data_IF_835525382277
#
_entry.id   IF_835525382277
#
_cell.length_a   1.000
_cell.length_b   1.000
_cell.length_c   1.000
_cell.angle_alpha   90.00
_cell.angle_beta   90.00
_cell.angle_gamma   90.00
#
_symmetry.space_group_name_H-M   'P 1'
#
loop_
_entity.id
_entity.type
_entity.pdbx_description
1 polymer ?
#
# COMPACT_ATOMS: atom_id res chain seq x y z
N UNK A 1 -36.59 0.62 6.01
CA UNK A 1 -35.64 0.00 7.18
C UNK A 1 -34.31 0.00 7.70
N UNK A 2 -33.18 -0.02 6.09
CA UNK A 2 -31.74 0.41 6.66
C UNK A 2 -31.79 1.82 6.94
N UNK A 3 -32.63 2.99 6.21
CA UNK A 3 -32.20 4.41 6.49
C UNK A 3 -32.58 4.60 7.89
N UNK A 4 -33.93 4.19 8.32
CA UNK A 4 -34.38 4.23 10.07
C UNK A 4 -33.39 3.51 11.06
N UNK A 5 -32.65 2.71 10.16
CA UNK A 5 -31.28 2.27 11.25
C UNK A 5 -29.52 2.87 11.47
N UNK A 6 -29.86 3.57 10.53
CA UNK A 6 -28.12 4.29 9.96
C UNK A 6 -28.78 5.70 10.58
N UNK A 7 -30.26 6.43 10.57
CA UNK A 7 -30.72 7.51 10.72
C UNK A 7 -30.91 7.92 12.93
N UNK A 8 -31.04 6.30 13.35
CA UNK A 8 -30.99 6.28 14.90
C UNK A 8 -29.93 5.65 15.38
N UNK A 9 -28.89 4.95 15.03
CA UNK A 9 -27.32 5.35 15.14
C UNK A 9 -26.57 6.47 15.04
N UNK A 10 -27.24 7.35 14.16
CA UNK A 10 -26.63 9.00 14.06
C UNK A 10 -27.16 9.35 15.00
N UNK A 11 -27.95 9.19 15.93
CA UNK A 11 -28.66 10.39 16.66
C UNK A 11 -27.82 9.77 18.03
N UNK A 12 -27.88 8.57 17.94
CA UNK A 12 -26.87 7.97 19.94
C UNK A 12 -25.57 8.48 19.50
N UNK A 13 -25.09 9.11 20.22
CA UNK A 13 -23.55 10.02 19.63
C UNK A 13 -22.46 8.23 20.78
N UNK A 14 -23.39 8.32 21.68
CA UNK A 14 -22.32 6.78 22.48
C UNK A 14 -22.45 5.70 21.83
N UNK A 15 -23.86 5.72 21.27
CA UNK A 15 -23.52 3.85 20.30
C UNK A 15 -22.38 4.32 19.07
N UNK A 16 -22.76 5.17 18.14
CA UNK A 16 -21.63 5.92 17.12
C UNK A 16 -20.00 5.99 17.34
N UNK A 17 -19.92 6.47 18.58
CA UNK A 17 -18.87 6.88 19.17
C UNK A 17 -17.98 5.22 19.70
N UNK A 18 -18.68 4.55 20.46
CA UNK A 18 -18.36 2.90 20.40
C UNK A 18 -17.99 2.17 19.80
N UNK A 19 -18.96 2.30 18.39
CA UNK A 19 -18.57 1.76 17.10
C UNK A 19 -16.98 2.23 16.34
N UNK A 20 -16.81 3.29 16.34
CA UNK A 20 -15.76 4.19 15.70
C UNK A 20 -14.82 3.58 16.22
N UNK A 21 -14.94 3.47 17.81
CA UNK A 21 -13.63 2.99 18.63
C UNK A 21 -13.41 1.85 18.40
N UNK A 22 -14.23 0.77 18.62
CA UNK A 22 -14.02 -0.23 18.50
C UNK A 22 -13.80 -0.95 16.91
N UNK A 23 -13.65 -0.13 15.60
CA UNK A 23 -13.16 -0.55 14.35
C UNK A 23 -12.26 0.01 14.59
N UNK A 24 -11.55 1.21 15.25
CA UNK A 24 -10.73 1.44 14.70
C UNK A 24 -9.61 0.66 15.64
N UNK A 25 -9.50 0.26 16.86
CA UNK A 25 -8.82 -0.57 17.98
C UNK A 25 -9.05 -1.42 17.03
N UNK A 26 -10.03 -2.22 16.25
CA UNK A 26 -9.57 -3.61 15.87
C UNK A 26 -8.82 -3.18 14.44
N UNK A 27 -8.66 -2.32 13.48
CA UNK A 27 -8.06 -2.08 12.66
C UNK A 27 -6.70 -2.39 13.05
N UNK A 28 -6.35 -1.41 13.81
CA UNK A 28 -5.19 -1.25 14.64
C UNK A 28 -3.94 -2.68 15.38
N UNK A 29 -5.21 -3.63 16.04
CA UNK A 29 -4.47 -4.85 16.22
C UNK A 29 -4.35 -5.76 15.17
N UNK A 30 -4.99 -5.63 13.77
CA UNK A 30 -4.73 -6.23 12.44
C UNK A 30 -3.76 -5.84 12.30
N UNK A 31 -3.50 -4.53 11.94
CA UNK A 31 -2.03 -4.26 11.34
C UNK A 31 -1.48 -4.10 11.82
N UNK A 32 -1.08 -4.01 13.31
CA UNK A 32 -0.08 -4.31 14.26
C UNK A 32 0.27 -5.79 13.85
N UNK A 33 -0.67 -6.79 14.15
CA UNK A 33 -0.39 -8.26 13.96
C UNK A 33 0.35 -8.47 12.60
N UNK A 34 -0.19 -7.67 11.48
CA UNK A 34 0.69 -7.73 10.16
C UNK A 34 2.22 -7.16 9.96
N UNK A 35 2.21 -6.31 10.21
CA UNK A 35 3.70 -5.56 10.79
C UNK A 35 4.17 -6.43 11.49
N UNK A 36 3.76 -7.08 12.46
CA UNK A 36 4.82 -8.13 13.42
C UNK A 36 5.46 -9.08 12.27
N UNK A 37 4.42 -9.05 11.27
CA UNK A 37 5.33 -10.10 10.07
C UNK A 37 6.17 -10.16 9.08
N UNK A 38 6.53 -8.68 9.17
CA UNK A 38 6.95 -8.23 8.25
C UNK A 38 8.50 -8.41 8.72
N UNK A 39 9.68 -9.22 7.90
CA UNK A 39 10.76 -9.30 8.39
C UNK A 39 11.76 -7.51 8.15
N UNK A 40 11.12 -6.93 7.26
CA UNK A 40 11.89 -5.31 7.20
C UNK A 40 11.56 -4.40 8.36
N UNK A 41 10.44 -5.06 9.53
CA UNK A 41 10.38 -4.26 10.39
C UNK A 41 10.86 -4.57 11.62
N UNK A 42 11.58 -6.10 11.25
CA UNK A 42 11.77 -6.04 12.74
C UNK A 42 12.54 -5.86 13.50
N UNK A 43 13.46 -4.61 13.27
CA UNK A 43 14.87 -4.43 13.43
C UNK A 43 13.98 -3.24 14.28
N UNK A 44 12.37 -2.61 13.86
CA UNK A 44 12.16 -1.61 14.78
C UNK A 44 11.88 -2.07 16.50
N UNK A 45 11.91 -0.99 17.07
CA UNK A 45 11.15 -1.76 18.72
C UNK A 45 9.68 -1.36 19.03
N UNK A 46 9.07 -1.65 19.80
CA UNK A 46 7.73 -1.37 19.56
C UNK A 46 6.92 -0.12 19.33
N UNK A 47 7.53 0.77 20.40
CA UNK A 47 7.22 2.27 20.19
C UNK A 47 7.63 2.53 18.49
N UNK A 48 8.16 2.25 17.84
CA UNK A 48 8.83 2.59 16.51
C UNK A 48 7.56 1.95 15.31
N UNK A 49 7.32 0.66 15.97
CA UNK A 49 6.02 0.08 14.82
C UNK A 49 4.99 0.57 15.30
N UNK A 50 4.67 1.29 16.79
CA UNK A 50 3.32 1.74 16.42
C UNK A 50 3.59 2.93 15.89
N UNK A 51 4.05 3.79 15.73
CA UNK A 51 4.20 5.03 14.83
C UNK A 51 3.95 4.68 13.74
N UNK A 52 4.78 3.66 12.78
CA UNK A 52 4.43 3.13 11.39
C UNK A 52 2.94 2.68 11.10
N UNK A 53 2.28 2.26 12.33
CA UNK A 53 0.84 1.52 12.18
C UNK A 53 -0.07 2.76 12.40
N UNK A 54 -0.29 3.80 12.79
CA UNK A 54 -0.32 5.08 13.02
C UNK A 54 -0.46 5.68 11.80
N UNK A 55 0.28 6.03 10.61
CA UNK A 55 0.74 6.42 9.56
C UNK A 55 0.35 5.85 8.27
N UNK A 56 -0.15 3.94 8.23
CA UNK A 56 -0.46 3.21 7.32
C UNK A 56 -1.59 3.68 6.57
N UNK A 57 -1.97 3.57 5.54
CA UNK A 57 -2.89 4.15 4.63
C UNK A 57 -3.02 2.92 3.87
N UNK A 58 -4.33 2.53 3.69
CA UNK A 58 -4.95 1.46 2.80
C UNK A 58 -5.37 2.07 1.64
N UNK A 59 -4.74 1.47 0.49
CA UNK A 59 -5.21 1.59 -0.60
C UNK A 59 -5.88 0.00 -1.68
N UNK A 60 -6.46 0.27 -2.15
CA UNK A 60 -7.11 -0.88 -3.29
C UNK A 60 -6.99 -0.76 -4.77
N UNK A 61 -6.35 -1.59 -5.53
CA UNK A 61 -6.53 -1.18 -7.12
C UNK A 61 -6.82 -2.92 -7.32
N UNK A 62 -7.53 -2.22 -8.77
CA UNK A 62 -8.23 -3.40 -9.53
C UNK A 62 -6.85 -3.91 -10.13
N UNK A 63 -7.66 -4.96 -11.62
CA UNK A 63 -6.67 -5.57 -11.89
C UNK A 63 -6.02 -4.29 -13.00
N UNK A 64 -4.85 -4.99 -13.25
CA UNK A 64 -3.61 -4.07 -14.59
C UNK A 64 -3.98 -2.80 -14.20
N UNK A 65 -4.10 -1.76 -13.14
CA UNK A 65 -4.46 -0.16 -12.74
C UNK A 65 -2.74 -0.22 -12.23
N UNK A 66 -2.53 0.79 -12.38
CA UNK A 66 -0.96 0.97 -12.14
C UNK A 66 -0.89 1.89 -10.76
N UNK A 67 0.37 1.50 -9.98
CA UNK A 67 0.24 1.53 -8.82
C UNK A 67 1.34 2.66 -8.75
N UNK A 68 2.56 2.51 -9.20
CA UNK A 68 3.85 3.37 -9.00
C UNK A 68 3.91 3.59 -11.05
N UNK A 69 4.19 4.71 -11.41
CA UNK A 69 4.61 5.33 -12.59
C UNK A 69 6.10 5.27 -12.40
N UNK A 70 6.50 4.69 -13.51
CA UNK A 70 8.21 5.42 -13.59
C UNK A 70 8.42 6.77 -13.72
N UNK A 71 9.59 6.87 -13.34
CA UNK A 71 10.09 8.43 -13.69
C UNK A 71 9.43 9.61 -12.41
N UNK A 72 8.15 9.32 -11.61
CA UNK A 72 7.52 9.93 -10.59
C UNK A 72 8.32 10.41 -9.68
N UNK A 73 8.18 11.32 -8.90
CA UNK A 73 8.82 11.45 -7.51
C UNK A 73 8.21 10.64 -6.40
N UNK A 74 9.09 10.49 -5.52
CA UNK A 74 8.64 9.68 -4.39
C UNK A 74 8.51 9.98 -3.33
N UNK A 75 7.10 9.84 -2.21
CA UNK A 75 6.77 10.22 -1.00
C UNK A 75 6.39 9.17 0.00
N UNK A 76 6.17 7.87 -0.60
CA UNK A 76 5.98 6.67 0.15
C UNK A 76 6.27 5.71 -0.70
N UNK A 77 6.25 4.49 0.20
CA UNK A 77 6.77 3.04 -0.53
C UNK A 77 5.40 2.14 -0.15
N UNK A 78 5.04 1.02 -0.70
CA UNK A 78 3.61 0.21 -0.14
C UNK A 78 4.50 -1.13 0.02
N UNK A 79 3.55 -1.82 0.94
CA UNK A 79 3.54 -3.28 1.48
C UNK A 79 2.61 -3.87 0.61
N UNK A 80 2.36 -5.16 0.25
CA UNK A 80 1.33 -5.61 0.00
C UNK A 80 0.64 -6.61 0.83
N UNK A 81 -0.76 -6.37 1.17
CA UNK A 81 -1.44 -7.11 2.30
C UNK A 81 -2.16 -8.11 1.75
N UNK A 82 -2.32 -7.98 0.16
CA UNK A 82 -3.16 -8.93 -0.24
C UNK A 82 -3.01 -8.55 -1.87
N UNK A 83 -3.08 -10.03 -2.44
CA UNK A 83 -2.82 -9.86 -4.22
C UNK A 83 -1.55 -10.10 -4.93
N UNK A 84 -0.97 -9.53 -6.08
CA UNK A 84 0.20 -9.48 -6.56
C UNK A 84 0.75 -8.54 -7.25
N UNK A 85 1.66 -7.57 -7.34
CA UNK A 85 2.13 -6.46 -8.19
C UNK A 85 3.15 -6.95 -8.86
N UNK A 86 3.15 -6.41 -9.89
CA UNK A 86 3.60 -6.85 -11.17
C UNK A 86 4.94 -5.64 -11.64
N UNK A 87 5.69 -5.49 -11.04
CA UNK A 87 6.96 -4.33 -11.61
C UNK A 87 8.06 -4.66 -12.58
N UNK A 88 7.94 -3.30 -13.51
CA UNK A 88 8.11 -3.32 -14.86
C UNK A 88 9.16 -2.29 -14.94
N UNK A 89 10.57 -2.23 -15.62
CA UNK A 89 11.36 -1.12 -16.32
C UNK A 89 11.04 -0.72 -17.60
N UNK A 90 11.02 0.23 -18.08
CA UNK A 90 11.10 1.13 -19.44
C UNK A 90 12.30 0.82 -19.87
N UNK A 91 13.24 0.40 -20.34
CA UNK A 91 14.85 1.00 -20.63
C UNK A 91 15.02 1.56 -21.99
N UNK A 92 14.93 3.32 -21.80
CA UNK A 92 15.57 3.73 -22.97
C UNK A 92 16.53 3.54 -23.65
N UNK A 93 17.08 2.77 -24.40
CA UNK A 93 17.60 2.65 -25.61
C UNK A 93 18.48 4.04 -26.14
N UNK A 94 19.63 4.09 -26.23
CA UNK A 94 20.56 5.49 -26.63
C UNK A 94 20.12 5.61 -28.36
N UNK A 95 19.11 4.87 -28.56
CA UNK A 95 19.16 5.42 -30.62
C UNK A 95 17.45 5.42 -30.75
N UNK A 96 17.08 6.85 -30.92
CA UNK A 96 16.04 7.72 -31.46
C UNK A 96 14.76 7.00 -31.86
N UNK A 97 14.68 5.77 -32.79
CA UNK A 97 13.91 5.15 -33.66
C UNK A 97 13.77 3.69 -32.75
N UNK A 98 13.51 3.09 -31.77
CA UNK A 98 12.90 1.73 -31.40
C UNK A 98 12.23 2.04 -29.97
N UNK A 99 11.01 1.55 -30.53
CA UNK A 99 9.70 1.29 -29.17
C UNK A 99 10.42 1.12 -28.13
N UNK A 100 10.59 1.91 -26.37
CA UNK A 100 10.60 1.56 -25.55
C UNK A 100 10.18 0.29 -24.85
N UNK A 101 10.97 -0.85 -24.62
CA UNK A 101 10.46 -2.16 -24.47
C UNK A 101 10.20 -2.60 -22.68
N UNK A 102 9.06 -2.60 -22.48
CA UNK A 102 8.72 -2.40 -20.92
C UNK A 102 9.54 -3.91 -20.67
N UNK A 103 9.71 -4.28 -19.31
CA UNK A 103 10.66 -5.53 -19.02
C UNK A 103 10.21 -6.21 -17.67
N UNK A 104 9.46 -6.90 -17.79
CA UNK A 104 9.14 -7.60 -16.05
C UNK A 104 10.29 -7.74 -15.62
N UNK A 105 10.48 -7.04 -14.55
CA UNK A 105 11.98 -7.07 -13.33
C UNK A 105 11.46 -8.39 -12.21
N UNK A 106 10.21 -7.83 -11.56
CA UNK A 106 9.83 -8.47 -9.97
C UNK A 106 8.00 -8.87 -10.08
N UNK A 107 7.93 -9.69 -9.59
CA UNK A 107 6.45 -9.52 -8.84
C UNK A 107 6.65 -9.63 -7.26
N UNK A 108 5.92 -8.84 -6.59
CA UNK A 108 5.59 -8.67 -5.44
C UNK A 108 4.12 -9.28 -4.94
N UNK A 109 4.45 -10.19 -4.24
CA UNK A 109 3.61 -10.58 -3.21
C UNK A 109 2.78 -10.57 -1.74
N UNK A 110 1.96 -11.04 -0.96
CA UNK A 110 1.56 -10.17 0.57
C UNK A 110 2.63 -10.57 1.68
N UNK A 111 3.31 -9.67 2.19
CA UNK A 111 4.45 -9.12 3.13
C UNK A 111 5.40 -8.65 2.32
N UNK A 112 5.36 -8.81 1.12
CA UNK A 112 6.66 -8.22 0.38
C UNK A 112 6.20 -6.33 0.10
N UNK A 113 7.30 -5.34 0.08
CA UNK A 113 7.18 -4.25 -0.60
C UNK A 113 8.28 -4.03 -1.80
N UNK A 114 7.11 -2.65 -1.90
CA UNK A 114 7.92 -2.03 -3.37
C UNK A 114 8.26 -0.28 -3.71
N UNK A 115 9.03 0.06 -4.02
CA UNK A 115 9.14 1.54 -4.02
C UNK A 115 9.82 2.26 -3.22
N UNK A 116 10.62 1.38 -2.38
CA UNK A 116 11.79 2.14 -0.99
C UNK A 116 12.74 2.70 -1.83
N UNK A 117 13.21 2.22 -3.27
CA UNK A 117 14.04 3.03 -3.47
C UNK A 117 14.36 4.46 -4.26
N UNK A 118 13.08 5.24 -4.29
CA UNK A 118 13.29 6.53 -4.50
C UNK A 118 13.60 7.43 -3.32
N UNK A 119 12.84 6.55 -2.33
CA UNK A 119 13.16 7.67 -1.16
C UNK A 119 14.18 7.60 -0.93
N UNK A 120 15.31 6.08 -0.58
CA UNK A 120 16.73 6.39 -0.35
C UNK A 120 17.82 6.95 -1.27
N UNK A 121 17.11 7.14 -2.78
CA UNK A 121 18.10 7.81 -3.10
C UNK A 121 18.16 9.20 -3.80
N UNK A 122 16.75 9.43 -2.74
CA UNK A 122 16.31 10.64 -4.11
C UNK A 122 16.26 11.16 -5.31
N UNK A 123 15.68 9.91 -5.75
CA UNK A 123 15.60 9.87 -7.32
C UNK A 123 14.43 9.30 -7.88
N UNK A 124 13.52 9.70 -9.04
CA UNK A 124 12.78 9.34 -9.59
C UNK A 124 12.71 7.93 -9.54
N UNK A 125 11.21 7.11 -9.72
CA UNK A 125 10.78 6.01 -9.72
C UNK A 125 11.49 5.43 -11.05
N UNK A 126 12.21 4.26 -10.55
CA UNK A 126 13.16 3.64 -11.45
C UNK A 126 12.44 2.27 -12.07
N UNK A 127 11.00 2.11 -12.00
CA UNK A 127 10.45 1.26 -12.50
C UNK A 127 8.78 1.78 -12.29
N UNK A 128 7.93 1.40 -12.98
CA UNK A 128 6.55 1.14 -12.99
C UNK A 128 6.03 0.31 -12.07
N UNK A 129 4.86 -0.05 -11.44
CA UNK A 129 4.08 -0.86 -10.86
C UNK A 129 2.83 -0.93 -11.26
N UNK A 130 1.97 -2.43 -11.37
CA UNK A 130 0.84 -2.64 -11.92
C UNK A 130 0.27 -3.44 -10.48
N UNK A 131 -0.82 -3.55 -10.55
CA UNK A 131 -1.75 -4.43 -10.04
C UNK A 131 -1.77 -5.79 -10.54
N UNK A 132 -1.68 -6.99 -10.21
CA UNK A 132 -2.28 -8.45 -10.68
C UNK A 132 -3.33 -8.72 -10.43
N UNK A 133 -4.72 -8.55 -10.47
CA UNK A 133 -5.96 -9.07 -10.10
C UNK A 133 -6.09 -7.59 -9.33
N UNK A 134 -7.43 -7.91 -7.96
CA UNK A 134 -7.40 -7.09 -6.92
C UNK A 134 -6.51 -6.96 -5.96
N UNK A 135 -5.43 -5.98 -5.81
CA UNK A 135 -4.31 -5.77 -4.73
C UNK A 135 -5.46 -5.26 -3.73
N UNK A 136 -4.78 -5.49 -2.99
CA UNK A 136 -4.76 -4.49 -1.35
C UNK A 136 -3.40 -3.69 -1.17
N UNK A 137 -2.85 -2.83 -0.91
CA UNK A 137 -1.66 -2.40 -0.30
C UNK A 137 -2.12 -1.27 0.82
N UNK A 138 -0.48 -1.44 1.72
CA UNK A 138 -0.60 -0.50 3.04
C UNK A 138 0.28 0.11 2.71
#
# INVERSE_FOLDING_TARGET
MFLYFFKSLLQDRLTFRRIIVKNNAKKRKLYEAFIETLPLLTSLELSERMKVVDVLSTRVYNDSQQIIAQGDLADCFYIVESGQVRITMKRSRTKKDQEEEEVDIATCSRGQYFGELALVTNKPRAASAYAVGSVKCL
#
